data_IF_374089398097
#
_entry.id   IF_374089398097
#
_cell.length_a   1.000
_cell.length_b   1.000
_cell.length_c   1.000
_cell.angle_alpha   90.00
_cell.angle_beta   90.00
_cell.angle_gamma   90.00
#
_symmetry.space_group_name_H-M   'P 1'
#
loop_
_entity.id
_entity.type
_entity.pdbx_description
1 polymer ?
#
# COMPACT_ATOMS: atom_id res chain seq x y z
N UNK A 1 -36.03 28.33 -12.64
CA UNK A 1 -36.09 27.15 -14.00
C UNK A 1 -34.56 27.18 -14.48
N UNK A 2 -34.02 26.27 -13.92
CA UNK A 2 -32.90 25.90 -14.64
C UNK A 2 -32.34 24.54 -14.28
N UNK A 3 -33.09 23.62 -15.12
CA UNK A 3 -33.26 22.16 -15.27
C UNK A 3 -31.33 21.79 -16.22
N UNK A 4 -30.91 21.15 -15.44
CA UNK A 4 -29.55 20.70 -16.49
C UNK A 4 -29.79 19.26 -15.86
N UNK A 5 -29.82 18.48 -16.66
CA UNK A 5 -30.21 17.27 -16.60
C UNK A 5 -28.25 16.24 -16.84
N UNK A 6 -28.37 14.52 -16.61
CA UNK A 6 -27.37 13.91 -16.99
C UNK A 6 -25.83 14.16 -16.00
N UNK A 7 -25.74 12.79 -15.87
CA UNK A 7 -25.64 11.59 -15.72
C UNK A 7 -25.77 10.64 -14.36
N UNK A 8 -27.15 9.99 -13.82
CA UNK A 8 -26.90 9.05 -13.17
C UNK A 8 -27.20 7.95 -13.66
N UNK A 9 -25.98 6.79 -13.64
CA UNK A 9 -26.30 5.53 -14.09
C UNK A 9 -26.11 4.68 -12.88
N UNK A 10 -27.65 4.70 -12.87
CA UNK A 10 -28.40 3.19 -11.84
C UNK A 10 -27.84 1.53 -12.76
N UNK A 11 -26.81 1.16 -12.33
CA UNK A 11 -26.35 -0.28 -12.63
C UNK A 11 -26.90 -1.25 -11.90
N UNK A 12 -28.14 -1.83 -12.13
CA UNK A 12 -28.35 -3.21 -11.67
C UNK A 12 -26.93 -4.15 -11.49
N UNK A 13 -26.30 -4.77 -10.49
CA UNK A 13 -24.97 -5.40 -10.46
C UNK A 13 -25.73 -7.14 -10.68
N UNK A 14 -26.04 -7.69 -10.75
CA UNK A 14 -26.82 -8.91 -10.53
C UNK A 14 -26.18 -10.05 -10.01
N UNK A 15 -26.30 -10.02 -8.45
CA UNK A 15 -24.78 -10.52 -7.73
C UNK A 15 -25.44 -12.01 -7.87
N UNK A 16 -24.71 -13.50 -8.39
CA UNK A 16 -25.60 -14.81 -8.18
C UNK A 16 -25.64 -15.39 -6.45
N UNK A 17 -26.64 -15.46 -6.49
CA UNK A 17 -27.11 -15.83 -4.79
C UNK A 17 -28.45 -15.22 -4.78
N UNK A 18 -28.88 -13.99 -5.77
CA UNK A 18 -29.93 -13.27 -5.27
C UNK A 18 -30.10 -12.48 -4.20
N UNK A 19 -28.98 -11.83 -3.95
CA UNK A 19 -28.59 -10.63 -3.17
C UNK A 19 -28.47 -9.65 -5.06
N UNK A 20 -29.46 -8.73 -4.69
CA UNK A 20 -29.72 -6.96 -5.12
C UNK A 20 -28.73 -5.96 -4.86
N UNK A 21 -27.78 -5.51 -5.80
CA UNK A 21 -26.46 -4.57 -5.98
C UNK A 21 -27.24 -3.70 -6.48
N UNK A 22 -26.95 -2.65 -6.07
CA UNK A 22 -26.98 -1.35 -6.59
C UNK A 22 -26.28 -0.38 -6.30
N UNK A 23 -25.88 0.11 -7.43
CA UNK A 23 -24.89 0.97 -7.27
C UNK A 23 -25.16 2.59 -8.27
N UNK A 24 -25.33 2.96 -7.04
CA UNK A 24 -25.78 4.50 -7.04
C UNK A 24 -24.72 5.64 -6.86
N UNK A 25 -24.43 6.78 -7.88
CA UNK A 25 -23.44 7.75 -8.22
C UNK A 25 -23.72 9.03 -7.92
N UNK A 26 -23.78 9.57 -6.58
CA UNK A 26 -23.94 11.41 -6.54
C UNK A 26 -23.14 11.92 -6.80
N UNK A 27 -23.04 12.88 -7.90
CA UNK A 27 -21.39 13.66 -8.36
C UNK A 27 -22.86 15.29 -7.51
N UNK A 28 -21.63 15.74 -6.59
CA UNK A 28 -21.87 16.98 -6.08
C UNK A 28 -20.93 17.96 -7.04
N UNK A 29 -20.92 18.92 -7.98
CA UNK A 29 -20.82 20.00 -8.96
C UNK A 29 -19.80 20.57 -8.12
N UNK A 30 -20.52 21.63 -7.51
CA UNK A 30 -19.86 22.59 -6.20
C UNK A 30 -19.45 22.22 -5.17
N UNK A 31 -19.46 21.93 -4.45
CA UNK A 31 -18.97 21.73 -3.04
C UNK A 31 -18.48 23.02 -2.35
N UNK A 32 -18.41 24.26 -2.94
CA UNK A 32 -17.79 25.24 -2.50
C UNK A 32 -19.21 25.77 -1.91
N UNK A 33 -20.32 26.00 -2.97
CA UNK A 33 -21.22 26.14 -2.73
C UNK A 33 -22.42 25.65 -1.49
N UNK A 34 -22.46 24.58 -1.69
CA UNK A 34 -22.94 23.83 -0.48
C UNK A 34 -22.81 24.25 0.88
N UNK A 35 -23.88 25.07 1.55
CA UNK A 35 -24.12 25.53 2.81
C UNK A 35 -23.65 24.35 4.31
N UNK A 36 -22.70 25.26 5.02
CA UNK A 36 -22.57 24.56 6.25
C UNK A 36 -23.87 24.30 7.24
N UNK A 37 -23.84 22.98 7.74
CA UNK A 37 -25.19 23.17 8.67
C UNK A 37 -26.57 22.45 7.97
N UNK A 38 -26.59 22.58 6.77
CA UNK A 38 -27.71 22.46 6.14
C UNK A 38 -27.66 21.44 5.93
N UNK A 39 -29.19 20.57 5.51
CA UNK A 39 -29.00 18.69 4.61
C UNK A 39 -29.22 19.41 3.64
N UNK A 40 -28.26 18.69 2.86
CA UNK A 40 -28.43 18.65 1.34
C UNK A 40 -28.81 16.79 1.06
N UNK A 41 -29.84 16.94 0.18
CA UNK A 41 -30.07 15.54 0.08
C UNK A 41 -30.38 15.20 -1.50
N UNK A 42 -29.66 14.33 -1.90
CA UNK A 42 -29.58 13.62 -3.52
C UNK A 42 -31.09 13.62 -4.32
N UNK A 43 -31.43 13.45 -5.80
CA UNK A 43 -31.89 13.34 -6.11
C UNK A 43 -32.72 11.83 -5.93
N UNK A 44 -33.64 11.23 -5.46
CA UNK A 44 -34.41 10.01 -5.45
C UNK A 44 -33.76 9.12 -6.35
N UNK A 45 -33.69 7.84 -5.91
CA UNK A 45 -33.43 6.69 -6.17
C UNK A 45 -34.26 5.63 -6.17
N UNK A 46 -34.66 4.68 -6.53
CA UNK A 46 -35.44 3.37 -6.72
C UNK A 46 -34.41 1.95 -6.42
N UNK A 47 -34.85 1.66 -5.32
CA UNK A 47 -33.49 0.25 -5.33
C UNK A 47 -34.62 -0.55 -4.34
N UNK A 48 -34.39 -1.74 -4.86
CA UNK A 48 -35.62 -2.94 -4.22
C UNK A 48 -36.84 -2.74 -3.75
N UNK A 49 -37.69 -1.97 -4.65
CA UNK A 49 -39.13 -1.50 -4.31
C UNK A 49 -39.49 -0.58 -3.54
N UNK A 50 -38.29 0.40 -3.20
CA UNK A 50 -38.14 1.61 -2.14
C UNK A 50 -37.78 3.08 -2.80
N UNK A 51 -37.97 4.08 -2.62
CA UNK A 51 -37.43 4.82 -2.85
C UNK A 51 -36.51 5.69 -1.65
N UNK A 52 -35.16 6.05 -2.31
CA UNK A 52 -34.00 6.72 -1.38
C UNK A 52 -33.59 7.39 -1.72
N UNK A 53 -32.97 8.13 -0.67
CA UNK A 53 -32.19 8.83 -0.80
C UNK A 53 -30.88 9.24 -0.16
N UNK A 54 -29.98 9.73 -0.76
CA UNK A 54 -28.47 10.65 0.07
C UNK A 54 -28.96 11.37 0.66
N UNK A 55 -28.38 11.81 1.97
CA UNK A 55 -28.38 13.16 2.62
C UNK A 55 -26.70 13.16 2.91
N UNK A 56 -26.29 14.67 3.13
CA UNK A 56 -24.93 14.63 3.64
C UNK A 56 -25.38 16.39 4.81
N UNK A 57 -24.30 16.42 5.37
CA UNK A 57 -24.05 17.78 6.10
C UNK A 57 -22.67 17.71 6.00
N UNK A 58 -22.90 19.26 5.70
CA UNK A 58 -21.30 19.58 5.75
C UNK A 58 -21.05 20.71 7.27
N UNK A 59 -20.37 20.17 8.14
CA UNK A 59 -20.32 20.85 9.60
C UNK A 59 -21.43 20.33 10.57
N UNK A 60 -21.03 19.58 11.79
CA UNK A 60 -22.04 19.64 12.46
C UNK A 60 -22.02 20.49 13.05
N UNK A 61 -23.16 21.03 14.73
CA UNK A 61 -23.12 22.05 15.12
C UNK A 61 -22.01 22.29 16.59
N UNK A 62 -21.76 20.77 16.96
CA UNK A 62 -20.87 20.59 17.35
C UNK A 62 -18.87 20.38 17.19
N UNK A 63 -19.29 20.06 15.54
CA UNK A 63 -17.80 19.94 14.82
C UNK A 63 -17.90 20.78 13.31
N UNK A 64 -17.54 21.82 13.29
CA UNK A 64 -17.69 22.53 12.20
C UNK A 64 -17.26 21.84 10.98
N UNK A 65 -15.98 20.60 10.87
CA UNK A 65 -15.09 20.45 10.25
C UNK A 65 -15.75 18.93 9.68
N UNK A 66 -16.78 18.51 10.31
CA UNK A 66 -17.22 17.18 10.29
C UNK A 66 -17.98 16.82 8.99
N UNK A 67 -17.98 15.90 8.06
CA UNK A 67 -18.77 15.32 6.69
C UNK A 67 -19.71 14.56 7.34
N UNK A 68 -21.12 14.74 7.44
CA UNK A 68 -21.70 13.58 8.13
C UNK A 68 -22.80 12.62 6.71
N UNK A 69 -22.42 11.43 6.43
CA UNK A 69 -23.73 11.12 5.45
C UNK A 69 -24.72 10.27 5.96
N UNK A 70 -25.57 10.14 5.84
CA UNK A 70 -26.70 9.26 5.53
C UNK A 70 -27.50 9.00 4.32
N UNK A 71 -28.19 7.75 4.70
CA UNK A 71 -29.12 7.35 3.49
C UNK A 71 -30.65 7.15 4.05
N UNK A 72 -31.46 8.00 3.60
CA UNK A 72 -32.81 7.67 3.92
C UNK A 72 -33.38 7.29 3.42
N UNK A 73 -35.08 6.74 3.39
CA UNK A 73 -36.13 6.26 2.61
C UNK A 73 -37.05 7.35 2.71
N UNK A 74 -37.39 8.02 1.03
CA UNK A 74 -38.45 8.44 1.06
C UNK A 74 -40.17 7.86 0.91
N UNK A 75 -40.82 8.21 2.06
CA UNK A 75 -42.13 7.99 2.04
C UNK A 75 -42.73 8.35 1.08
N UNK A 76 -43.25 7.65 0.60
CA UNK A 76 -44.35 8.18 -0.34
C UNK A 76 -45.74 7.91 0.16
N UNK A 77 -46.07 7.31 1.13
CA UNK A 77 -47.57 7.19 1.99
C UNK A 77 -47.10 6.92 3.66
N UNK A 78 -48.07 7.19 4.47
CA UNK A 78 -47.97 7.16 5.87
C UNK A 78 -48.25 5.55 5.97
N UNK A 79 -47.06 5.19 6.47
CA UNK A 79 -47.08 3.28 7.03
C UNK A 79 -46.65 2.76 5.81
N UNK A 80 -45.90 3.05 5.06
CA UNK A 80 -45.54 1.95 3.70
C UNK A 80 -44.50 1.23 4.23
N UNK A 81 -43.85 1.56 5.09
CA UNK A 81 -42.61 0.79 5.82
C UNK A 81 -43.05 -0.16 6.98
N UNK A 82 -44.49 0.02 7.25
CA UNK A 82 -45.10 -0.99 8.66
C UNK A 82 -44.94 -2.32 8.02
N UNK A 83 -43.75 -3.01 8.33
CA UNK A 83 -43.72 -4.68 8.63
C UNK A 83 -43.07 -5.20 7.22
N UNK A 84 -42.14 -4.27 7.09
CA UNK A 84 -41.16 -4.40 6.24
C UNK A 84 -39.69 -4.88 6.90
N UNK A 85 -39.14 -5.77 6.59
CA UNK A 85 -37.64 -6.30 7.41
C UNK A 85 -37.14 -6.93 6.14
N UNK A 86 -35.84 -5.51 5.60
CA UNK A 86 -35.16 -5.80 5.28
C UNK A 86 -33.63 -6.17 5.75
N UNK A 87 -33.03 -6.55 5.45
CA UNK A 87 -31.33 -6.33 5.98
C UNK A 87 -30.59 -5.23 4.35
N UNK A 88 -30.26 -4.17 4.68
CA UNK A 88 -29.47 -3.71 3.50
C UNK A 88 -27.93 -3.32 3.90
N UNK A 89 -26.81 -3.73 3.63
CA UNK A 89 -25.53 -3.53 3.67
C UNK A 89 -25.63 -2.31 2.48
N UNK A 90 -24.79 -1.27 3.58
CA UNK A 90 -24.74 0.34 2.75
C UNK A 90 -22.92 0.58 2.70
N UNK A 91 -22.28 0.93 1.46
CA UNK A 91 -21.05 1.19 1.47
C UNK A 91 -21.23 2.51 0.91
N UNK A 92 -20.42 3.51 1.63
CA UNK A 92 -20.27 4.65 1.34
C UNK A 92 -18.64 4.99 0.57
N UNK A 93 -18.50 4.89 -0.56
CA UNK A 93 -17.73 5.27 -1.31
C UNK A 93 -17.39 7.22 -1.69
N UNK A 94 -16.47 7.56 -1.06
CA UNK A 94 -16.80 9.58 -1.37
C UNK A 94 -15.01 8.97 -2.13
N UNK A 95 -15.50 9.77 -3.62
CA UNK A 95 -14.63 9.97 -4.70
C UNK A 95 -14.36 11.29 -4.78
N UNK A 96 -13.21 12.16 -4.63
CA UNK A 96 -12.96 13.51 -5.04
C UNK A 96 -12.47 13.42 -6.29
N UNK A 97 -13.09 14.12 -7.04
CA UNK A 97 -13.46 13.81 -8.36
C UNK A 97 -12.43 15.20 -9.11
N UNK A 98 -11.89 16.18 -7.90
CA UNK A 98 -10.83 17.09 -8.03
C UNK A 98 -9.16 16.26 -7.96
N UNK A 99 -9.12 15.60 -8.11
CA UNK A 99 -7.44 15.14 -7.53
C UNK A 99 -6.58 15.18 -8.73
N UNK A 100 -7.30 15.02 -9.96
CA UNK A 100 -6.58 15.57 -11.34
C UNK A 100 -6.70 17.51 -11.10
N UNK A 101 -5.63 18.17 -10.07
CA UNK A 101 -5.52 19.44 -10.39
C UNK A 101 -5.98 20.32 -9.44
N UNK A 102 -6.42 19.16 -7.97
CA UNK A 102 -6.11 20.52 -6.52
C UNK A 102 -4.91 20.94 -6.34
N UNK A 103 -4.37 22.29 -6.64
CA UNK A 103 -3.66 22.51 -5.79
C UNK A 103 -4.85 23.15 -4.72
N UNK A 104 -4.42 23.26 -3.24
CA UNK A 104 -5.02 23.50 -2.27
C UNK A 104 -4.90 25.31 -2.14
N UNK A 105 -4.24 25.86 -3.10
CA UNK A 105 -4.00 27.40 -3.33
C UNK A 105 -4.97 28.03 -3.53
N UNK A 106 -6.52 28.16 -3.48
CA UNK A 106 -7.43 29.51 -3.71
C UNK A 106 -7.97 29.42 -2.52
N UNK A 107 -7.72 28.72 -1.10
CA UNK A 107 -8.58 29.61 -0.29
C UNK A 107 -7.59 29.13 0.98
N UNK A 108 -6.22 28.67 0.87
CA UNK A 108 -5.08 28.55 1.55
C UNK A 108 -4.77 30.36 2.13
N UNK A 109 -4.35 30.40 3.51
CA UNK A 109 -3.49 31.41 3.70
C UNK A 109 -2.69 31.52 2.99
N UNK A 110 -2.50 32.95 2.11
CA UNK A 110 -1.01 32.97 1.10
C UNK A 110 -0.02 31.83 1.60
N UNK A 111 0.07 31.00 0.23
CA UNK A 111 1.44 30.44 0.70
C UNK A 111 2.53 31.23 1.48
N UNK A 112 3.02 30.97 2.90
CA UNK A 112 3.99 32.12 3.40
C UNK A 112 4.80 31.29 3.15
N UNK A 113 5.70 31.32 1.66
CA UNK A 113 7.09 31.24 1.18
C UNK A 113 8.16 30.28 2.56
N UNK A 114 8.11 29.20 2.64
CA UNK A 114 8.68 29.07 3.61
C UNK A 114 10.39 29.25 3.52
N UNK A 115 10.82 30.06 4.08
CA UNK A 115 12.25 30.57 4.27
C UNK A 115 13.39 29.96 4.03
N UNK A 116 13.28 28.71 4.26
CA UNK A 116 14.08 27.22 4.06
C UNK A 116 13.88 26.73 2.87
N UNK A 117 12.92 26.54 2.05
CA UNK A 117 12.24 26.60 0.62
C UNK A 117 13.69 26.33 -0.22
N UNK A 118 14.47 27.67 -0.22
CA UNK A 118 15.59 27.69 -1.14
C UNK A 118 16.83 27.04 -0.74
N UNK A 119 16.96 26.55 0.53
CA UNK A 119 17.98 25.67 1.29
C UNK A 119 17.37 24.46 0.85
N UNK A 120 16.28 23.87 0.36
CA UNK A 120 16.12 21.97 0.16
C UNK A 120 17.55 21.94 -0.88
N UNK A 121 18.30 20.68 -0.83
CA UNK A 121 19.00 20.72 -1.35
C UNK A 121 20.01 21.55 -1.99
N UNK A 122 20.57 22.74 -1.16
CA UNK A 122 21.09 23.66 -2.01
C UNK A 122 22.66 23.79 -1.11
N UNK A 123 23.33 23.85 -2.19
CA UNK A 123 24.70 24.24 -1.84
C UNK A 123 25.36 25.32 -1.19
N UNK A 124 23.76 26.33 -0.88
CA UNK A 124 24.27 27.30 -0.60
C UNK A 124 24.51 27.51 1.19
N UNK A 125 25.15 27.63 1.92
CA UNK A 125 25.85 27.26 3.54
C UNK A 125 25.55 25.79 3.81
N UNK A 126 25.72 24.99 2.72
CA UNK A 126 25.86 23.93 3.45
C UNK A 126 27.16 23.17 3.88
N UNK A 127 26.86 22.64 4.81
CA UNK A 127 28.13 22.34 6.12
C UNK A 127 27.91 20.45 6.02
N UNK A 128 26.89 19.52 4.96
CA UNK A 128 27.33 18.24 4.74
C UNK A 128 26.61 17.80 3.29
N UNK A 129 27.09 16.95 2.99
CA UNK A 129 26.81 16.24 1.67
C UNK A 129 26.50 15.16 1.96
N UNK A 130 25.09 14.65 0.69
CA UNK A 130 25.32 13.00 1.30
C UNK A 130 25.64 12.33 -0.21
N UNK A 131 26.11 11.38 -0.15
CA UNK A 131 26.57 10.38 -1.54
C UNK A 131 25.76 9.26 -1.07
N UNK A 132 24.18 9.69 -2.15
CA UNK A 132 22.92 8.56 -1.88
C UNK A 132 23.22 7.28 -2.96
N UNK A 133 23.54 5.92 -2.59
CA UNK A 133 23.86 5.04 -3.94
C UNK A 133 22.19 4.26 -3.99
N UNK A 134 21.58 3.92 -4.87
CA UNK A 134 20.45 3.23 -5.27
C UNK A 134 20.50 1.62 -5.39
N UNK A 135 19.53 1.37 -5.28
CA UNK A 135 19.70 -0.71 -5.35
C UNK A 135 20.49 -0.87 -7.11
N UNK A 136 20.21 0.13 -7.86
CA UNK A 136 21.08 -0.19 -8.75
C UNK A 136 22.21 0.60 -9.41
N UNK A 137 22.78 0.97 -8.18
CA UNK A 137 24.33 1.19 -7.91
C UNK A 137 24.84 2.71 -8.22
N UNK A 138 23.42 3.71 -8.76
CA UNK A 138 23.31 4.79 -8.98
C UNK A 138 23.73 5.79 -7.99
N UNK A 139 24.29 6.95 -8.12
CA UNK A 139 24.79 7.46 -6.82
C UNK A 139 24.15 9.19 -7.33
N UNK A 140 24.08 9.29 -6.62
CA UNK A 140 23.99 10.88 -6.63
C UNK A 140 24.06 12.13 -4.93
N UNK A 141 24.64 12.95 -5.53
CA UNK A 141 25.15 13.86 -4.31
C UNK A 141 23.81 14.71 -3.91
N UNK A 142 23.18 15.16 -2.49
CA UNK A 142 22.34 16.08 -1.80
C UNK A 142 23.18 16.87 -1.26
N UNK A 143 23.01 18.21 -1.30
CA UNK A 143 23.67 18.96 -0.03
C UNK A 143 22.57 19.22 1.08
N UNK A 144 23.12 19.27 2.43
CA UNK A 144 22.10 19.67 3.62
C UNK A 144 22.71 20.44 4.64
N UNK A 145 22.05 20.51 5.74
CA UNK A 145 23.06 21.49 6.84
C UNK A 145 22.50 20.64 8.34
N UNK A 146 23.86 20.74 8.53
CA UNK A 146 23.93 19.64 9.61
C UNK A 146 22.97 20.05 10.86
N UNK A 147 22.90 21.52 11.19
CA UNK A 147 22.03 21.88 12.72
C UNK A 147 20.37 21.80 11.93
N UNK A 148 20.20 21.67 11.10
CA UNK A 148 18.59 21.44 10.52
C UNK A 148 18.33 19.66 10.48
N UNK A 149 19.30 19.05 9.91
CA UNK A 149 19.01 17.53 10.35
C UNK A 149 19.25 17.36 11.90
N UNK A 150 20.56 17.77 12.34
CA UNK A 150 20.14 17.17 14.03
C UNK A 150 18.87 17.70 14.52
N UNK A 151 18.12 18.74 14.40
CA UNK A 151 16.84 19.25 14.67
C UNK A 151 15.93 18.56 14.65
N UNK A 152 15.46 18.12 13.15
CA UNK A 152 14.31 16.97 12.82
C UNK A 152 14.27 15.80 12.60
N UNK A 153 15.87 14.93 13.49
CA UNK A 153 16.16 13.53 13.26
C UNK A 153 17.00 13.23 14.95
N UNK A 154 16.31 12.41 15.83
CA UNK A 154 17.95 12.03 16.48
C UNK A 154 18.59 10.74 15.94
N UNK A 155 18.42 10.44 14.73
CA UNK A 155 19.61 9.77 14.07
C UNK A 155 19.93 10.80 13.33
N UNK A 156 19.76 11.63 12.74
CA UNK A 156 20.95 12.55 12.05
C UNK A 156 21.79 13.19 13.81
N UNK A 157 20.86 13.82 14.50
CA UNK A 157 21.35 14.80 15.99
C UNK A 157 22.69 13.23 16.28
N UNK A 158 22.32 11.99 16.90
CA UNK A 158 23.36 11.16 16.91
C UNK A 158 24.61 10.95 15.91
N UNK A 159 24.62 11.04 14.47
CA UNK A 159 24.97 10.64 13.87
C UNK A 159 26.02 11.73 13.05
N UNK A 160 26.10 13.11 13.56
CA UNK A 160 26.22 13.99 13.53
C UNK A 160 26.72 15.11 14.77
N UNK A 161 26.72 14.18 15.98
CA UNK A 161 27.32 14.99 17.03
C UNK A 161 28.17 14.04 18.02
N UNK A 162 27.78 12.67 17.93
CA UNK A 162 28.34 11.92 18.96
C UNK A 162 30.17 11.42 18.76
N UNK A 163 30.67 12.24 17.66
CA UNK A 163 32.15 11.96 17.73
C UNK A 163 32.75 10.58 16.38
N UNK A 164 31.73 10.30 16.18
CA UNK A 164 32.02 9.46 15.34
C UNK A 164 32.24 9.90 13.43
N UNK A 165 32.85 8.49 12.95
CA UNK A 165 33.43 8.91 11.55
C UNK A 165 32.73 10.37 10.96
N UNK A 166 31.33 10.16 10.89
CA UNK A 166 30.61 10.88 10.14
C UNK A 166 30.30 12.33 10.79
N UNK A 167 30.61 12.07 12.19
CA UNK A 167 30.87 13.73 12.72
C UNK A 167 32.33 14.97 12.27
N UNK A 168 32.96 14.32 11.50
CA UNK A 168 34.19 14.68 11.07
C UNK A 168 34.58 14.53 9.61
N UNK A 169 33.40 13.64 8.71
CA UNK A 169 33.13 14.19 7.23
C UNK A 169 32.02 15.19 6.97
N UNK A 170 32.56 16.03 5.64
CA UNK A 170 31.40 17.11 5.33
C UNK A 170 30.30 15.71 4.37
N UNK A 171 31.46 14.74 4.26
CA UNK A 171 30.32 14.22 3.13
C UNK A 171 30.21 12.15 3.79
N UNK A 172 28.33 12.05 3.47
CA UNK A 172 28.06 11.07 4.64
C UNK A 172 27.50 10.31 3.35
N UNK A 173 28.24 8.55 3.17
CA UNK A 173 27.62 7.69 2.05
C UNK A 173 26.15 6.99 2.86
N UNK A 174 25.18 6.91 1.64
CA UNK A 174 23.90 6.92 2.16
C UNK A 174 23.90 5.54 1.02
N UNK A 175 23.98 4.34 1.55
CA UNK A 175 23.85 2.98 0.39
C UNK A 175 22.29 2.48 0.47
N UNK A 176 21.75 2.17 -0.34
CA UNK A 176 20.25 1.46 -0.78
C UNK A 176 19.35 2.31 0.13
N UNK A 177 19.24 3.66 -0.62
CA UNK A 177 18.38 4.62 -0.56
C UNK A 177 18.04 4.77 -2.36
N UNK A 178 16.74 5.14 -2.25
CA UNK A 178 16.10 5.63 -3.27
C UNK A 178 16.38 7.32 -3.79
N UNK A 179 16.92 7.83 -4.81
CA UNK A 179 16.99 9.20 -4.90
C UNK A 179 15.93 9.97 -4.56
N UNK A 180 14.87 9.73 -5.28
CA UNK A 180 13.75 10.60 -5.33
C UNK A 180 12.66 10.14 -3.82
N UNK A 181 12.72 9.37 -3.03
CA UNK A 181 12.57 9.58 -1.49
C UNK A 181 13.29 10.02 -0.52
N UNK A 182 14.69 10.21 -0.84
CA UNK A 182 15.54 10.72 0.18
C UNK A 182 15.59 12.69 -0.33
N UNK A 183 15.03 13.15 -1.61
CA UNK A 183 14.30 14.76 -1.67
C UNK A 183 13.61 14.91 -1.20
N UNK A 184 13.01 13.98 -1.34
CA UNK A 184 11.27 14.14 -0.27
C UNK A 184 11.56 14.41 0.68
N UNK A 185 11.90 13.40 1.88
CA UNK A 185 12.49 13.48 3.06
C UNK A 185 13.21 14.72 3.79
N UNK A 186 14.22 15.37 2.82
CA UNK A 186 15.00 16.47 2.62
C UNK A 186 13.89 17.67 2.66
N UNK A 187 13.54 17.46 1.69
CA UNK A 187 11.60 18.81 1.49
C UNK A 187 10.82 18.64 2.25
N UNK A 188 10.73 17.28 3.05
CA UNK A 188 10.37 17.61 4.34
C UNK A 188 10.49 17.96 5.26
N UNK A 189 11.89 18.10 5.96
CA UNK A 189 12.64 18.38 7.12
C UNK A 189 12.85 19.60 6.91
N UNK A 190 12.88 20.90 5.81
CA UNK A 190 13.15 21.72 6.06
C UNK A 190 11.28 22.69 5.85
N UNK A 191 10.66 21.74 4.72
CA UNK A 191 9.63 22.51 4.95
C UNK A 191 8.78 22.31 5.57
N UNK A 192 8.44 21.10 6.20
CA UNK A 192 7.40 20.52 7.04
C UNK A 192 6.45 19.87 6.33
N UNK A 193 6.78 19.76 4.89
CA UNK A 193 5.32 19.50 3.91
C UNK A 193 6.04 17.91 3.46
N UNK A 194 5.06 17.10 3.53
CA UNK A 194 5.26 15.16 3.29
C UNK A 194 4.75 15.68 1.41
N UNK A 195 5.55 15.24 0.64
CA UNK A 195 4.99 15.47 -1.33
C UNK A 195 5.66 13.80 -1.46
N UNK A 196 4.19 12.97 -1.59
CA UNK A 196 4.27 12.13 -2.17
C UNK A 196 3.52 11.76 -3.24
N UNK A 197 4.50 11.19 -4.16
CA UNK A 197 4.17 11.40 -5.62
C UNK A 197 3.56 9.94 -6.37
N UNK A 198 3.80 9.11 -5.57
CA UNK A 198 3.20 7.68 -6.10
C UNK A 198 3.61 6.57 -4.89
N UNK A 199 2.56 5.71 -5.30
CA UNK A 199 3.26 4.10 -3.93
C UNK A 199 4.29 3.92 -3.56
N UNK A 200 4.80 4.02 -4.90
CA UNK A 200 6.34 3.31 -4.93
C UNK A 200 6.98 4.60 -4.31
N UNK A 201 6.95 5.49 -4.36
CA UNK A 201 7.55 6.80 -3.78
C UNK A 201 7.34 7.20 -1.90
N UNK A 202 5.86 6.50 -1.70
CA UNK A 202 5.83 6.27 -0.28
C UNK A 202 6.27 5.09 0.30
N UNK A 203 6.48 3.71 -0.43
CA UNK A 203 7.30 2.89 0.29
C UNK A 203 8.80 2.97 0.24
N UNK A 204 9.39 3.27 -0.24
CA UNK A 204 10.86 3.90 -0.28
C UNK A 204 11.22 5.50 0.59
N UNK A 205 9.50 6.29 0.73
CA UNK A 205 10.14 7.39 1.67
C UNK A 205 9.33 6.97 2.84
N UNK A 206 8.54 5.82 3.37
CA UNK A 206 8.41 5.03 4.31
C UNK A 206 9.90 4.77 5.10
N UNK A 207 10.57 4.03 4.00
CA UNK A 207 11.73 2.94 4.49
C UNK A 207 12.73 4.27 5.28
N UNK A 208 13.07 5.15 4.32
CA UNK A 208 13.75 6.14 5.02
C UNK A 208 13.22 6.73 6.22
N UNK A 209 11.93 7.37 6.26
CA UNK A 209 11.48 8.02 7.45
C UNK A 209 11.60 6.94 9.24
N UNK A 210 11.78 5.87 8.66
CA UNK A 210 11.81 4.82 9.39
C UNK A 210 13.22 4.78 10.21
N UNK A 211 14.14 4.94 9.19
CA UNK A 211 15.56 4.82 8.76
C UNK A 211 16.30 5.69 9.92
N UNK A 212 15.56 6.88 9.93
CA UNK A 212 15.79 8.05 10.34
C UNK A 212 14.90 8.84 11.40
N UNK A 213 14.17 7.73 11.89
CA UNK A 213 12.83 7.77 12.80
C UNK A 213 12.08 9.39 12.88
N UNK A 214 11.88 9.75 11.33
CA UNK A 214 11.16 10.40 11.45
C UNK A 214 9.56 10.21 11.28
N UNK A 215 8.95 10.32 12.48
CA UNK A 215 7.55 9.35 12.59
C UNK A 215 6.94 10.07 11.65
N UNK A 216 6.33 11.91 11.88
CA UNK A 216 5.64 12.02 10.63
C UNK A 216 5.26 11.93 9.84
N UNK A 217 6.85 11.47 8.85
CA UNK A 217 6.63 11.47 7.19
C UNK A 217 6.28 9.90 7.19
N UNK A 218 6.38 9.12 8.10
CA UNK A 218 5.67 7.58 8.69
C UNK A 218 4.63 7.56 8.59
N UNK A 219 4.07 8.26 9.29
CA UNK A 219 2.60 7.94 9.61
C UNK A 219 1.98 8.90 8.75
N UNK A 220 2.40 9.54 7.87
CA UNK A 220 1.82 10.16 6.22
C UNK A 220 1.72 9.53 5.48
N UNK A 221 2.94 8.49 5.24
CA UNK A 221 3.07 7.12 4.02
C UNK A 221 1.95 6.47 4.92
N UNK A 222 1.44 5.67 5.46
CA UNK A 222 0.81 4.91 6.01
C UNK A 222 -0.41 5.59 6.24
N UNK A 223 -0.91 6.78 6.46
CA UNK A 223 -2.03 7.52 5.82
C UNK A 223 -2.16 7.22 4.01
N UNK A 224 -1.30 7.31 3.33
CA UNK A 224 -1.82 7.44 2.60
C UNK A 224 -1.89 5.93 1.58
N UNK A 225 -0.96 4.85 2.03
CA UNK A 225 -1.51 3.76 1.74
C UNK A 225 -2.83 3.10 2.14
N UNK A 226 -3.51 3.43 3.23
CA UNK A 226 -5.19 3.71 4.06
C UNK A 226 -5.85 3.96 2.99
N UNK A 227 -5.73 4.97 1.89
CA UNK A 227 -6.31 5.62 1.29
C UNK A 227 -6.52 5.34 -0.07
N UNK A 228 -5.23 4.97 0.00
CA UNK A 228 -5.03 4.13 -1.69
C UNK A 228 -5.39 2.79 -2.15
N UNK A 229 -6.02 2.54 -0.83
CA UNK A 229 -6.13 0.70 -0.65
C UNK A 229 -7.07 0.11 -1.42
N UNK A 230 -6.69 -0.30 -2.57
CA UNK A 230 -8.17 -1.52 -3.35
C UNK A 230 -7.64 -2.74 -3.55
N UNK A 231 -8.27 -3.57 -4.19
CA UNK A 231 -8.23 -5.08 -5.32
C UNK A 231 -6.64 -5.51 -5.81
N UNK A 232 -5.71 -4.36 -6.28
CA UNK A 232 -4.72 -4.90 -6.77
C UNK A 232 -3.57 -4.24 -6.11
N UNK A 233 -3.33 -3.20 -4.84
CA UNK A 233 -2.35 -3.34 -4.11
C UNK A 233 -2.47 -3.89 -2.78
N UNK A 234 -3.62 -3.82 -1.90
CA UNK A 234 -3.82 -4.27 -0.78
C UNK A 234 -2.65 -5.85 -0.65
N UNK A 235 -2.41 -6.34 -0.93
CA UNK A 235 -1.04 -7.59 -0.94
C UNK A 235 -0.04 -7.11 -0.65
N UNK A 236 0.10 -6.13 -1.15
CA UNK A 236 1.77 -5.27 -0.76
C UNK A 236 1.26 -4.46 0.12
N UNK A 237 0.55 -3.49 -0.24
CA UNK A 237 0.33 -2.36 1.48
C UNK A 237 0.56 -3.23 2.65
N UNK A 238 0.17 -4.44 2.48
CA UNK A 238 -0.23 -5.41 4.05
C UNK A 238 1.05 -6.00 4.46
N UNK A 239 1.76 -6.32 3.07
CA UNK A 239 3.16 -6.75 3.16
C UNK A 239 4.06 -5.61 4.12
N UNK A 240 3.78 -4.34 3.64
CA UNK A 240 4.69 -3.23 4.18
C UNK A 240 4.01 -2.53 5.27
N UNK A 241 2.66 -2.99 5.94
CA UNK A 241 1.96 -3.02 7.16
C UNK A 241 3.07 -4.06 8.30
N UNK A 242 3.18 -5.08 7.87
CA UNK A 242 3.71 -6.00 8.68
C UNK A 242 5.01 -5.68 8.34
N UNK A 243 5.75 -5.49 7.50
CA UNK A 243 7.48 -5.33 7.62
C UNK A 243 7.53 -4.12 8.62
N UNK A 244 7.19 -3.27 8.60
CA UNK A 244 6.96 -1.96 9.36
C UNK A 244 6.19 -2.10 10.65
N UNK A 245 5.57 -3.46 11.08
CA UNK A 245 4.90 -3.43 12.46
C UNK A 245 4.11 -2.36 12.60
N UNK A 246 3.25 -1.51 11.68
CA UNK A 246 1.89 -0.79 11.44
C UNK A 246 0.91 -1.29 11.80
N UNK A 247 0.16 -1.81 12.89
CA UNK A 247 -1.40 -2.32 13.34
C UNK A 247 -2.09 -1.53 12.67
N UNK A 248 -2.62 -0.68 12.31
CA UNK A 248 -3.42 0.52 11.98
C UNK A 248 -3.82 -0.18 10.67
N UNK A 249 -2.58 -0.23 10.18
CA UNK A 249 -2.72 -0.34 8.35
C UNK A 249 -2.85 -1.59 8.18
N UNK A 250 -2.51 -2.64 8.98
CA UNK A 250 -2.61 -4.13 9.15
C UNK A 250 -3.75 -4.67 9.22
N UNK A 251 -4.98 -3.54 10.63
CA UNK A 251 -6.08 -4.26 10.58
C UNK A 251 -6.89 -3.84 9.17
N UNK A 252 -6.43 -2.54 8.80
CA UNK A 252 -7.08 -1.72 7.55
C UNK A 252 -7.03 -2.66 6.31
N UNK A 253 -5.86 -3.51 5.87
CA UNK A 253 -6.07 -4.16 4.84
C UNK A 253 -6.38 -5.57 5.20
N UNK A 254 -6.18 -6.06 6.39
CA UNK A 254 -7.08 -7.31 6.96
C UNK A 254 -8.71 -7.35 6.36
N UNK A 255 -8.93 -6.18 7.54
CA UNK A 255 -10.52 -5.98 7.13
C UNK A 255 -11.03 -5.67 5.61
N UNK A 256 -10.39 -4.96 5.06
CA UNK A 256 -10.29 -4.97 3.58
C UNK A 256 -10.62 -6.27 3.18
N UNK A 257 -9.40 -7.06 2.85
CA UNK A 257 -9.21 -8.35 2.18
C UNK A 257 -10.23 -9.71 2.67
N UNK A 258 -10.61 -9.65 4.26
CA UNK A 258 -12.28 -9.92 4.67
C UNK A 258 -13.10 -10.04 3.90
N UNK A 259 -13.36 -8.35 3.66
CA UNK A 259 -14.66 -8.02 3.10
C UNK A 259 -14.67 -8.34 1.15
N UNK A 260 -13.68 -8.51 0.96
CA UNK A 260 -13.59 -8.81 -0.89
C UNK A 260 -12.62 -9.84 -0.97
N UNK A 261 -12.71 -10.85 -0.34
CA UNK A 261 -11.38 -12.18 -0.04
C UNK A 261 -12.27 -12.69 -1.47
N UNK A 262 -13.59 -12.84 -1.84
CA UNK A 262 -14.13 -13.65 -3.20
C UNK A 262 -13.45 -13.07 -4.16
N UNK A 263 -13.64 -11.91 -4.26
CA UNK A 263 -13.34 -11.19 -5.55
C UNK A 263 -11.79 -10.92 -5.64
N UNK A 264 -10.62 -11.39 -4.39
CA UNK A 264 -9.22 -11.41 -4.40
C UNK A 264 -8.98 -12.89 -5.08
N UNK A 265 -9.82 -13.45 -5.13
CA UNK A 265 -9.71 -15.23 -4.83
C UNK A 265 -9.12 -15.28 -6.71
N UNK A 266 -9.86 -14.39 -7.47
CA UNK A 266 -9.66 -14.84 -8.75
C UNK A 266 -8.59 -13.52 -9.28
N UNK A 267 -8.74 -12.40 -8.70
CA UNK A 267 -7.50 -11.31 -9.15
C UNK A 267 -6.29 -11.82 -9.07
N UNK A 268 -5.94 -11.58 -10.44
CA UNK A 268 -3.77 -11.56 -10.22
C UNK A 268 -2.74 -11.01 -9.32
N UNK A 269 -3.29 -9.86 -9.14
CA UNK A 269 -2.89 -9.26 -7.54
C UNK A 269 -2.48 -10.57 -6.48
N UNK A 270 -3.32 -11.13 -6.47
CA UNK A 270 -3.13 -12.12 -5.36
C UNK A 270 -1.73 -13.52 -5.68
N UNK A 271 -1.71 -13.54 -6.79
CA UNK A 271 -0.40 -14.34 -7.29
C UNK A 271 0.66 -13.59 -6.41
N UNK A 272 0.71 -12.23 -6.55
CA UNK A 272 1.97 -11.57 -6.21
C UNK A 272 2.19 -11.56 -4.55
N UNK A 273 1.18 -12.03 -3.83
CA UNK A 273 1.30 -11.76 -2.48
C UNK A 273 1.90 -12.00 -2.07
N UNK A 274 3.07 -11.88 -1.02
CA UNK A 274 3.88 -12.58 -0.27
C UNK A 274 3.15 -13.96 0.85
N UNK A 275 3.89 -15.49 0.62
CA UNK A 275 3.43 -15.76 1.77
C UNK A 275 2.55 -15.76 2.70
N UNK A 276 3.37 -15.16 3.85
CA UNK A 276 3.02 -14.76 5.43
C UNK A 276 1.81 -14.20 5.26
N UNK A 277 1.52 -12.96 3.94
CA UNK A 277 0.34 -12.08 4.38
C UNK A 277 -0.80 -13.52 4.06
N UNK A 278 -0.08 -13.84 3.00
CA UNK A 278 -1.79 -14.96 2.62
C UNK A 278 -2.16 -15.87 3.37
N UNK A 279 -1.02 -16.14 4.02
CA UNK A 279 -1.43 -17.46 5.11
C UNK A 279 -1.93 -16.40 6.37
N UNK A 280 -1.73 -15.16 6.54
CA UNK A 280 -2.96 -14.54 7.30
C UNK A 280 -3.71 -14.07 7.44
N UNK A 281 -4.34 -14.42 5.78
CA UNK A 281 -5.24 -13.70 5.18
C UNK A 281 -6.39 -15.00 5.08
N UNK A 282 -5.77 -16.15 5.06
CA UNK A 282 -5.98 -17.73 4.76
C UNK A 282 -7.00 -18.52 6.75
N UNK A 283 -6.08 -17.80 7.50
CA UNK A 283 -6.50 -17.91 8.30
C UNK A 283 -7.60 -17.41 9.75
N UNK A 284 -7.97 -16.34 8.67
CA UNK A 284 -9.13 -15.70 9.08
C UNK A 284 -10.41 -16.39 8.71
N UNK A 285 -11.39 -16.34 10.29
CA UNK A 285 -12.31 -17.46 10.07
C UNK A 285 -13.46 -15.92 9.60
N UNK A 286 -13.43 -14.49 9.35
CA UNK A 286 -13.84 -13.93 9.07
C UNK A 286 -14.32 -13.78 7.50
N UNK A 287 -13.27 -14.44 6.66
CA UNK A 287 -13.08 -13.89 5.14
C UNK A 287 -14.68 -14.22 4.79
N UNK A 288 -14.57 -13.54 3.87
CA UNK A 288 -16.09 -13.32 2.69
C UNK A 288 -16.22 -14.54 2.00
N UNK A 289 -15.78 -16.22 2.20
CA UNK A 289 -15.56 -16.95 0.73
C UNK A 289 -16.35 -17.62 1.58
N UNK A 290 -16.90 -18.38 0.44
CA UNK A 290 -18.39 -19.12 0.61
C UNK A 290 -17.92 -20.87 -0.12
N UNK A 291 -16.62 -21.00 -0.41
CA UNK A 291 -16.32 -22.48 -1.07
C UNK A 291 -14.59 -22.09 -0.48
N UNK A 292 -14.15 -23.40 0.15
CA UNK A 292 -12.87 -23.94 0.95
C UNK A 292 -12.05 -24.49 -0.65
N UNK A 293 -13.10 -25.08 -1.85
CA UNK A 293 -12.44 -25.46 -3.00
C UNK A 293 -11.76 -24.59 -3.65
N UNK A 294 -12.80 -23.06 -3.98
CA UNK A 294 -11.60 -21.77 -4.68
C UNK A 294 -10.30 -21.41 -3.79
N UNK A 295 -10.36 -21.81 -2.61
CA UNK A 295 -9.18 -21.68 -1.73
C UNK A 295 -8.30 -22.52 -2.10
N UNK A 296 -8.59 -23.75 -2.10
CA UNK A 296 -7.69 -24.38 -2.72
C UNK A 296 -6.65 -24.37 -3.68
N UNK A 297 -7.76 -23.75 -4.48
CA UNK A 297 -7.66 -23.45 -6.33
C UNK A 297 -6.31 -22.53 -6.06
N UNK A 298 -6.87 -21.43 -5.49
CA UNK A 298 -6.37 -20.04 -4.93
C UNK A 298 -4.56 -20.74 -5.28
N UNK A 299 -4.15 -21.02 -4.00
CA UNK A 299 -3.35 -21.67 -2.94
C UNK A 299 -2.14 -22.45 -4.09
N UNK A 300 -3.01 -23.33 -4.49
CA UNK A 300 -2.27 -23.99 -5.71
C UNK A 300 -1.92 -23.25 -7.24
N UNK A 301 -2.64 -22.01 -7.65
CA UNK A 301 -2.60 -21.66 -8.33
C UNK A 301 -1.35 -20.33 -8.20
N UNK A 302 -1.77 -20.15 -6.72
CA UNK A 302 -0.22 -19.16 -6.20
C UNK A 302 0.93 -20.32 -6.79
N UNK A 303 0.67 -21.36 -5.57
CA UNK A 303 2.44 -21.82 -5.60
C UNK A 303 2.73 -22.62 -7.32
N UNK A 304 1.86 -22.26 -7.98
CA UNK A 304 2.27 -22.97 -9.77
C UNK A 304 2.99 -21.77 -9.90
N UNK A 305 2.65 -20.51 -9.77
CA UNK A 305 2.35 -19.15 -10.63
C UNK A 305 4.35 -19.50 -10.83
N UNK A 306 5.33 -19.39 -11.42
CA UNK A 306 6.24 -18.95 -12.41
C UNK A 306 6.36 -17.28 -12.39
N UNK A 307 6.68 -16.71 -11.18
CA UNK A 307 7.19 -15.26 -11.33
C UNK A 307 8.37 -15.48 -12.74
N UNK A 308 7.76 -14.26 -13.55
CA UNK A 308 9.06 -14.63 -14.94
C UNK A 308 10.35 -14.04 -14.59
N UNK A 309 11.00 -13.48 -13.39
CA UNK A 309 12.52 -13.54 -13.11
C UNK A 309 13.22 -14.65 -13.07
N UNK A 310 12.57 -16.36 -12.95
CA UNK A 310 13.20 -17.62 -12.92
C UNK A 310 13.46 -17.80 -13.89
N UNK A 311 13.98 -17.22 -15.42
CA UNK A 311 14.43 -17.50 -16.45
C UNK A 311 15.69 -17.04 -16.91
N UNK A 312 16.37 -16.35 -15.92
CA UNK A 312 17.82 -16.12 -16.09
C UNK A 312 19.05 -16.77 -15.31
N UNK A 313 18.20 -17.79 -14.38
CA UNK A 313 19.86 -18.47 -14.00
C UNK A 313 20.22 -20.03 -15.24
N UNK A 314 21.83 -19.18 -15.59
CA UNK A 314 21.80 -20.55 -16.72
C UNK A 314 22.41 -21.53 -15.45
N UNK A 315 22.25 -22.67 -15.57
CA UNK A 315 23.22 -23.89 -14.43
C UNK A 315 24.56 -23.94 -14.70
N UNK A 316 24.74 -23.59 -13.43
CA UNK A 316 25.95 -23.91 -12.54
C UNK A 316 26.78 -25.78 -13.65
N UNK A 317 27.94 -24.92 -13.99
CA UNK A 317 28.96 -25.58 -14.76
C UNK A 317 30.72 -25.11 -14.79
N UNK A 318 31.33 -26.36 -13.59
CA UNK A 318 32.72 -26.36 -13.38
C UNK A 318 34.02 -25.61 -12.57
N UNK A 319 34.19 -26.05 -12.17
CA UNK A 319 35.43 -26.01 -11.31
C UNK A 319 36.41 -25.55 -12.30
N UNK A 320 37.88 -24.68 -12.28
CA UNK A 320 38.99 -25.08 -12.63
C UNK A 320 39.19 -23.72 -12.32
N UNK A 321 40.51 -23.68 -11.86
CA UNK A 321 42.02 -23.33 -11.90
C UNK A 321 42.14 -21.51 -11.14
N UNK A 322 42.76 -21.19 -10.20
CA UNK A 322 43.18 -20.09 -9.44
C UNK A 322 44.24 -19.93 -10.42
N UNK A 323 45.23 -18.99 -11.24
CA UNK A 323 46.32 -18.84 -11.26
C UNK A 323 46.81 -17.26 -10.66
N UNK A 324 47.50 -17.28 -9.44
CA UNK A 324 47.81 -16.03 -8.97
C UNK A 324 49.33 -16.03 -10.15
N UNK A 325 48.95 -14.37 -10.66
CA UNK A 325 50.11 -13.44 -11.38
C UNK A 325 50.29 -11.98 -10.10
N UNK A 326 51.31 -11.70 -9.82
CA UNK A 326 52.14 -11.13 -8.65
C UNK A 326 52.51 -9.79 -9.77
N UNK A 327 52.23 -8.39 -9.82
CA UNK A 327 52.83 -7.79 -9.57
C UNK A 327 52.46 -6.33 -8.60
N UNK A 328 53.52 -5.50 -7.67
CA UNK A 328 53.00 -4.36 -6.92
C UNK A 328 53.70 -3.03 -8.05
N UNK A 329 53.45 -1.85 -7.32
CA UNK A 329 52.76 -0.62 -7.23
C UNK A 329 53.24 0.55 -7.87
N UNK A 330 52.33 1.73 -8.13
CA UNK A 330 52.89 2.68 -7.36
C UNK A 330 51.95 3.31 -6.37
N UNK A 331 52.46 3.95 -5.02
CA UNK A 331 52.70 5.63 -4.90
C UNK A 331 53.48 5.98 -5.27
N UNK A 332 54.13 7.44 -5.21
CA UNK A 332 53.13 8.75 -4.38
C UNK A 332 52.69 10.05 -5.20
N UNK A 333 51.83 10.52 -5.33
CA UNK A 333 52.28 11.97 -4.97
C UNK A 333 50.68 12.81 -4.09
N UNK A 334 51.38 13.49 -3.41
CA UNK A 334 51.04 14.36 -2.52
C UNK A 334 50.70 15.75 -3.67
N UNK A 335 49.64 16.24 -3.77
CA UNK A 335 48.83 17.47 -3.92
C UNK A 335 48.59 18.06 -2.78
N UNK A 336 48.93 19.27 -2.50
CA UNK A 336 48.33 20.26 -1.51
C UNK A 336 47.10 21.32 -2.39
N UNK A 337 46.31 21.13 -2.26
CA UNK A 337 45.49 21.94 -2.44
C UNK A 337 45.87 23.47 -1.98
N UNK A 338 46.15 24.33 -2.43
CA UNK A 338 45.93 26.04 -1.55
C UNK A 338 44.60 26.32 -1.98
N UNK A 339 43.96 27.14 -1.23
CA UNK A 339 42.66 27.81 -1.52
C UNK A 339 42.92 28.73 -3.18
N UNK A 340 42.35 28.74 -4.18
CA UNK A 340 42.02 30.21 -4.33
C UNK A 340 40.91 31.40 -3.82
N UNK A 341 42.13 32.48 -3.04
CA UNK A 341 41.31 33.55 -3.03
C UNK A 341 40.90 34.06 -4.27
N UNK A 342 39.49 34.11 -5.00
CA UNK A 342 38.90 35.01 -5.34
C UNK A 342 37.28 34.69 -5.40
N UNK A 343 36.62 35.60 -5.18
CA UNK A 343 34.91 35.47 -5.38
C UNK A 343 34.40 36.49 -6.53
N UNK A 344 34.02 35.70 -7.38
CA UNK A 344 33.41 36.10 -8.08
C UNK A 344 32.64 37.00 -8.43
N UNK A 345 32.30 38.37 -8.82
CA UNK A 345 31.40 39.48 -8.79
C UNK A 345 30.09 39.83 -8.52
N UNK A 346 29.31 38.43 -9.00
CA UNK A 346 28.01 38.71 -9.42
C UNK A 346 27.24 37.31 -9.10
N UNK A 347 26.73 37.32 -7.70
CA UNK A 347 25.73 35.95 -6.80
C UNK A 347 24.38 36.19 -7.81
N UNK A 348 24.05 36.90 -8.64
CA UNK A 348 22.50 36.91 -9.26
C UNK A 348 21.80 35.82 -9.99
N UNK A 349 23.10 35.52 -10.96
CA UNK A 349 22.67 34.65 -12.22
C UNK A 349 22.83 33.03 -11.92
N UNK A 350 23.14 32.87 -10.32
CA UNK A 350 23.53 31.25 -10.49
C UNK A 350 22.79 30.62 -9.55
N UNK A 351 21.07 31.36 -9.33
CA UNK A 351 20.09 30.42 -8.26
C UNK A 351 18.86 31.23 -8.59
N UNK A 352 17.98 30.33 -9.77
CA UNK A 352 16.78 30.41 -9.92
C UNK A 352 16.88 29.16 -9.92
N UNK A 353 16.65 28.58 -8.71
CA UNK A 353 16.02 27.00 -8.51
C UNK A 353 14.49 27.22 -8.51
N UNK A 354 14.01 27.74 -9.64
CA UNK A 354 12.35 28.04 -9.71
C UNK A 354 11.65 26.69 -8.60
N UNK A 355 10.87 26.81 -8.65
CA UNK A 355 10.10 25.69 -8.16
C UNK A 355 9.62 24.46 -9.07
N UNK A 356 9.42 24.85 -10.16
CA UNK A 356 9.35 23.95 -10.97
C UNK A 356 11.10 22.81 -11.29
N UNK A 357 12.40 23.32 -10.59
CA UNK A 357 13.14 22.43 -10.82
C UNK A 357 13.10 21.31 -9.48
N UNK A 358 12.82 21.54 -8.32
CA UNK A 358 12.13 20.76 -7.49
C UNK A 358 11.04 19.27 -7.92
N UNK A 359 10.12 20.62 -8.90
CA UNK A 359 9.41 19.58 -9.14
C UNK A 359 9.48 18.55 -9.98
N UNK A 360 10.37 18.97 -10.99
CA UNK A 360 11.35 18.04 -11.67
C UNK A 360 12.30 16.84 -11.08
N UNK A 361 13.25 17.28 -10.47
CA UNK A 361 13.58 16.27 -9.55
C UNK A 361 12.81 15.63 -8.77
N UNK A 362 11.75 15.65 -8.48
CA UNK A 362 10.39 14.53 -7.42
C UNK A 362 10.43 13.57 -8.97
N UNK A 363 10.00 14.31 -9.99
CA UNK A 363 9.35 13.50 -11.15
C UNK A 363 9.96 13.14 -12.42
N UNK A 364 11.48 13.37 -12.53
CA UNK A 364 11.91 12.23 -13.23
C UNK A 364 12.56 11.27 -12.83
N UNK A 365 11.87 10.43 -12.39
CA UNK A 365 12.54 9.01 -11.64
C UNK A 365 11.30 7.68 -12.28
N UNK A 366 10.25 8.49 -12.73
CA UNK A 366 9.07 7.46 -13.43
C UNK A 366 9.01 6.53 -14.30
N UNK A 367 10.28 6.47 -15.13
CA UNK A 367 9.73 5.70 -16.41
C UNK A 367 10.64 4.23 -16.76
N UNK A 368 10.70 3.64 -15.54
CA UNK A 368 11.08 2.18 -15.43
C UNK A 368 10.44 1.22 -14.86
N UNK A 369 10.56 0.34 -15.42
CA UNK A 369 9.46 -0.63 -15.18
C UNK A 369 9.65 -1.83 -14.05
N UNK A 370 10.79 -1.31 -12.74
CA UNK A 370 11.18 -1.41 -11.43
C UNK A 370 10.04 -0.95 -10.91
N UNK A 371 9.47 0.51 -11.56
CA UNK A 371 8.26 0.96 -10.51
C UNK A 371 7.34 0.22 -10.89
N UNK A 372 6.43 -0.66 -10.87
CA UNK A 372 5.66 -1.82 -10.75
C UNK A 372 5.38 -1.94 -9.24
N UNK A 373 4.02 -1.07 -8.43
CA UNK A 373 3.93 -1.28 -7.11
C UNK A 373 2.17 -2.07 -6.89
N UNK A 374 2.07 -3.55 -6.36
CA UNK A 374 3.36 -4.11 -5.24
C UNK A 374 4.35 -4.58 -6.14
N UNK A 375 5.45 -4.60 -5.53
CA UNK A 375 6.67 -5.99 -6.19
C UNK A 375 6.23 -7.16 -5.69
N UNK A 376 6.19 -7.86 -6.49
CA UNK A 376 5.95 -9.20 -6.78
C UNK A 376 6.90 -9.97 -6.14
N UNK A 377 6.32 -11.14 -5.01
CA UNK A 377 6.93 -11.97 -4.73
C UNK A 377 7.58 -12.82 -5.30
N UNK A 378 9.04 -13.12 -4.98
CA UNK A 378 9.92 -14.10 -5.96
C UNK A 378 10.83 -14.41 -5.16
N UNK A 379 9.79 -15.73 -3.85
CA UNK A 379 10.80 -16.37 -3.36
C UNK A 379 10.23 -17.68 -3.82
N UNK A 380 11.10 -18.95 -3.16
CA UNK A 380 10.73 -20.21 -3.35
C UNK A 380 9.22 -20.40 -2.51
N UNK A 381 8.34 -20.50 -3.73
CA UNK A 381 6.72 -20.86 -3.10
C UNK A 381 6.25 -22.31 -2.89
N UNK A 382 7.21 -23.31 -3.32
CA UNK A 382 7.12 -24.51 -3.30
C UNK A 382 7.70 -25.33 -1.52
N UNK A 383 8.53 -23.85 -1.43
CA UNK A 383 8.71 -24.02 0.13
C UNK A 383 7.43 -23.69 1.28
N UNK A 384 7.15 -23.10 0.53
CA UNK A 384 5.89 -21.69 1.44
C UNK A 384 4.78 -22.79 1.46
N UNK A 385 4.22 -23.77 0.40
CA UNK A 385 2.94 -24.46 -0.15
C UNK A 385 2.32 -25.27 1.38
N UNK A 386 2.95 -25.83 2.23
CA UNK A 386 2.80 -26.48 3.08
C UNK A 386 2.28 -26.11 4.27
N UNK A 387 2.62 -24.52 4.67
CA UNK A 387 1.80 -23.81 5.30
C UNK A 387 0.26 -23.47 5.19
N UNK A 388 0.71 -22.58 3.95
CA UNK A 388 -0.63 -22.11 3.11
C UNK A 388 -1.74 -23.67 3.37
N UNK A 389 -1.58 -24.89 2.83
CA UNK A 389 -2.26 -25.76 2.86
C UNK A 389 -2.92 -25.96 4.20
N UNK A 390 -1.81 -25.57 5.26
CA UNK A 390 -2.36 -26.13 6.61
C UNK A 390 -3.69 -25.35 6.71
N UNK A 391 -3.77 -24.02 6.26
CA UNK A 391 -5.17 -23.22 6.53
C UNK A 391 -6.71 -23.55 5.29
N UNK A 392 -6.14 -23.82 4.71
CA UNK A 392 -7.44 -24.82 4.13
C UNK A 392 -7.89 -26.28 4.60
N UNK A 393 -9.55 -25.69 4.93
CA UNK A 393 -10.41 -26.39 5.23
C UNK A 393 -10.81 -27.71 4.40
N UNK A 394 -9.88 -28.30 4.68
CA UNK A 394 -10.84 -29.55 3.91
C UNK A 394 -11.68 -30.90 4.30
N UNK A 395 -12.08 -30.80 5.29
CA UNK A 395 -13.05 -31.32 5.68
C UNK A 395 -14.31 -30.42 5.36
N UNK A 396 -14.50 -29.67 5.10
CA UNK A 396 -15.22 -27.94 4.17
C UNK A 396 -15.72 -28.88 2.91
N UNK A 397 -14.51 -29.36 1.84
CA UNK A 397 -14.99 -29.46 0.48
C UNK A 397 -15.65 -30.79 0.28
N UNK A 398 -16.33 -31.33 -0.94
CA UNK A 398 -16.59 -32.12 -1.24
C UNK A 398 -15.85 -33.51 -1.07
N UNK A 399 -16.36 -34.47 -1.09
CA UNK A 399 -15.34 -36.14 -1.31
C UNK A 399 -14.91 -35.95 -2.58
N UNK A 400 -15.72 -35.68 -3.51
CA UNK A 400 -15.04 -36.06 -4.72
C UNK A 400 -13.92 -35.47 -5.24
N UNK A 401 -14.33 -33.60 -4.81
CA UNK A 401 -13.14 -32.65 -5.58
C UNK A 401 -11.65 -33.31 -4.38
N UNK A 402 -11.74 -33.37 -3.12
CA UNK A 402 -10.96 -34.31 -2.63
C UNK A 402 -9.70 -35.28 -3.54
N UNK A 403 -10.98 -36.05 -3.60
CA UNK A 403 -10.28 -37.42 -4.59
C UNK A 403 -9.75 -37.30 -5.74
N UNK A 404 -10.61 -36.05 -7.01
CA UNK A 404 -10.47 -35.61 -8.39
C UNK A 404 -9.43 -34.82 -8.62
N UNK A 405 -9.30 -34.00 -7.67
CA UNK A 405 -8.04 -32.67 -7.46
C UNK A 405 -7.25 -32.48 -6.78
N UNK A 406 -7.45 -32.89 -4.90
CA UNK A 406 -6.82 -32.59 -4.44
C UNK A 406 -5.55 -33.86 -4.32
N UNK A 407 -5.73 -35.25 -4.24
CA UNK A 407 -5.06 -36.47 -4.51
C UNK A 407 -4.22 -36.57 -5.75
N UNK A 408 -5.31 -36.06 -7.08
CA UNK A 408 -4.55 -35.82 -8.13
C UNK A 408 -3.81 -34.65 -8.32
N UNK A 409 -3.04 -34.47 -7.97
CA UNK A 409 -2.26 -33.20 -8.07
C UNK A 409 -0.88 -33.79 -7.20
N UNK A 410 0.26 -33.68 -7.89
CA UNK A 410 1.33 -34.34 -7.15
C UNK A 410 1.82 -33.54 -6.87
N UNK A 411 2.24 -32.37 -6.74
CA UNK A 411 2.94 -31.52 -6.69
C UNK A 411 2.64 -30.94 -4.91
N UNK A 412 0.84 -30.78 -4.86
CA UNK A 412 0.19 -31.20 -3.48
C UNK A 412 0.51 -31.87 -2.94
N UNK A 413 0.35 -33.11 -3.40
CA UNK A 413 0.82 -35.16 -2.79
C UNK A 413 1.80 -34.88 -2.12
N UNK A 414 2.88 -34.06 -2.64
CA UNK A 414 4.52 -34.34 -2.28
C UNK A 414 5.00 -33.67 -1.17
N UNK A 415 3.62 -32.38 -0.71
CA UNK A 415 4.07 -31.37 0.01
C UNK A 415 4.22 -32.08 1.11
N UNK A 416 4.93 -31.35 2.67
CA UNK A 416 5.05 -31.90 3.83
C UNK A 416 3.62 -31.65 4.72
N UNK A 417 3.28 -33.13 5.18
CA UNK A 417 2.28 -33.57 6.04
C UNK A 417 0.47 -33.55 5.31
N UNK A 418 0.71 -33.67 4.16
CA UNK A 418 -0.67 -33.10 3.09
C UNK A 418 -1.14 -34.62 3.05
N UNK A 419 -0.60 -35.90 3.48
CA UNK A 419 -1.48 -37.34 2.97
C UNK A 419 -1.87 -36.91 4.94
N UNK A 420 -1.41 -36.29 5.77
CA UNK A 420 -2.12 -36.40 7.41
C UNK A 420 -3.65 -35.66 7.24
N UNK A 421 -3.00 -34.39 6.87
CA UNK A 421 -4.33 -33.79 6.17
C UNK A 421 -5.60 -34.33 5.42
N UNK A 422 -5.07 -34.92 4.36
CA UNK A 422 -6.32 -35.75 3.80
C UNK A 422 -7.04 -36.98 4.05
N UNK A 423 -6.19 -37.34 5.02
CA UNK A 423 -6.88 -39.18 6.02
C UNK A 423 -7.40 -38.31 6.77
N UNK A 424 -7.44 -36.92 7.23
CA UNK A 424 -8.07 -36.31 8.54
C UNK A 424 -9.25 -36.00 7.65
N UNK A 425 -8.87 -35.49 6.76
CA UNK A 425 -10.40 -34.76 5.91
C UNK A 425 -11.24 -36.12 5.83
N UNK A 426 -11.34 -37.10 5.31
CA UNK A 426 -11.97 -38.39 4.99
C UNK A 426 -12.65 -38.87 6.13
N UNK A 427 -11.76 -39.00 7.18
CA UNK A 427 -12.13 -39.37 8.43
C UNK A 427 -13.01 -38.10 8.97
N UNK A 428 -13.41 -37.13 8.78
CA UNK A 428 -14.00 -36.13 9.52
C UNK A 428 -15.35 -36.51 8.47
N UNK A 429 -15.49 -36.45 6.55
CA UNK A 429 -16.44 -36.60 5.95
C UNK A 429 -17.31 -38.09 6.24
N UNK A 430 -16.32 -39.16 6.71
CA UNK A 430 -16.85 -40.65 7.21
C UNK A 430 -17.75 -40.06 8.48
N UNK A 431 -16.98 -40.12 9.28
CA UNK A 431 -17.62 -39.78 10.98
C UNK A 431 -17.39 -38.29 11.66
N UNK A 432 -18.72 -37.67 11.70
CA UNK A 432 -18.71 -36.15 11.03
C UNK A 432 -18.69 -35.78 12.92
N UNK A 433 -19.63 -36.74 13.58
CA UNK A 433 -20.10 -36.47 15.10
C UNK A 433 -18.89 -36.97 16.49
N UNK A 434 -17.63 -37.79 15.58
CA UNK A 434 -16.84 -37.99 16.55
C UNK A 434 -15.62 -36.81 16.46
N UNK A 435 -15.48 -35.93 18.30
CA UNK A 435 -14.60 -35.82 18.04
C UNK A 435 -13.17 -35.90 18.21
N UNK A 436 -12.54 -34.78 17.36
CA UNK A 436 -11.59 -35.15 16.42
C UNK A 436 -10.43 -34.66 17.67
N UNK A 437 -9.02 -35.57 17.72
CA UNK A 437 -8.10 -35.75 19.03
C UNK A 437 -7.27 -34.60 18.58
N UNK A 438 -7.03 -34.26 17.44
CA UNK A 438 -6.19 -33.21 17.06
C UNK A 438 -6.20 -31.40 16.66
N UNK A 439 -6.03 -30.90 17.43
CA UNK A 439 -6.25 -29.80 17.22
C UNK A 439 -5.46 -29.20 15.72
N UNK A 440 -5.23 -30.20 14.33
CA UNK A 440 -4.44 -29.92 13.40
C UNK A 440 -5.72 -28.92 11.84
N UNK A 441 -6.95 -29.40 12.11
CA UNK A 441 -7.38 -29.37 11.05
C UNK A 441 -8.70 -28.41 11.25
N UNK A 442 -8.96 -26.75 10.90
CA UNK A 442 -10.06 -26.17 11.23
C UNK A 442 -11.75 -27.03 10.60
N UNK A 443 -12.16 -27.20 11.67
CA UNK A 443 -13.53 -28.27 11.11
C UNK A 443 -14.41 -26.97 11.00
N UNK A 444 -14.55 -26.02 10.74
CA UNK A 444 -15.73 -25.11 11.25
C UNK A 444 -16.04 -24.18 9.36
N UNK A 445 -17.11 -23.72 9.00
CA UNK A 445 -17.06 -22.73 8.08
C UNK A 445 -16.36 -21.43 8.31
N UNK A 446 -15.87 -20.59 7.23
CA UNK A 446 -15.24 -19.12 7.59
C UNK A 446 -17.31 -18.43 7.45
N UNK A 447 -17.16 -17.58 8.72
CA UNK A 447 -18.45 -16.59 9.31
C UNK A 447 -19.05 -15.79 8.00
N UNK A 448 -17.93 -15.81 7.53
CA UNK A 448 -18.60 -14.95 5.81
C UNK A 448 -19.64 -16.03 4.88
N UNK A 449 -19.74 -16.83 5.23
CA UNK A 449 -20.64 -18.14 4.61
C UNK A 449 -22.14 -18.10 4.74
N UNK A 450 -22.38 -16.83 5.29
CA UNK A 450 -23.76 -17.51 6.06
C UNK A 450 -24.69 -16.23 7.20
N UNK A 451 -23.97 -15.06 7.47
CA UNK A 451 -24.40 -14.36 8.14
C UNK A 451 -23.85 -12.47 7.87
N UNK A 452 -24.09 -12.18 6.95
CA UNK A 452 -24.48 -11.02 6.68
C UNK A 452 -25.67 -10.73 6.21
#
# INVERSE_FOLDING_TARGET
MAHFPHLNYNELIQGSGGILTYVYRWKITNWSEVQPYMEHTSTPFSADGLQWVFKFYKGRQKNPQALSLYLGILETTPGCLRGIRKKVSIIFVLENLRTKGMDFGKNSPPKINNPFDKLVNSPRFSDVTFRVIDDNSREKVFYAHKGILASSSPVFEAMLTNGMKESFEDEIKLCQANHSAFISLLTFIYTFHVNIVSLRNSENLLELADRFEIIHVREECLRYFRLELNVDNVWGIWAIAEKYCCSKTSSTCRDFVALYFDNLLDNSSTLHANPNILQLALENDEANVNSEEKIYELVVRWANHSSSLDQNVPPSENSSTIQVNDSPPPSPSTASASMPSELPENFEDLIDIDSENLYKLNNEADNDDSNKFPKPWSGDRLAALPSLLKCVRFPMMKKQFIFEEVEGNPIVMAADGMKDLVIEAYRHLLMPDVPNSTNRVKHRKRKGSGKY
#
